data_IF_218371669580
#
_entry.id   IF_218371669580
#
_cell.length_a   1.000
_cell.length_b   1.000
_cell.length_c   1.000
_cell.angle_alpha   90.00
_cell.angle_beta   90.00
_cell.angle_gamma   90.00
#
_symmetry.space_group_name_H-M   'P 1'
#
loop_
_entity.id
_entity.type
_entity.pdbx_description
1 polymer ?
#
# COMPACT_ATOMS: atom_id res chain seq x y z
N UNK A 1 10.26 10.57 2.52
CA UNK A 1 9.71 10.21 4.08
C UNK A 1 10.39 9.48 4.66
N UNK A 2 10.55 7.93 3.80
CA UNK A 2 11.50 6.62 4.53
C UNK A 2 13.38 7.07 4.43
N UNK A 3 13.16 7.58 3.67
CA UNK A 3 15.18 8.03 3.83
C UNK A 3 15.23 9.21 4.86
N UNK A 4 13.92 9.80 5.01
CA UNK A 4 14.89 11.28 6.07
C UNK A 4 14.41 10.56 7.61
N UNK A 5 13.63 9.56 7.37
CA UNK A 5 12.86 9.25 8.94
C UNK A 5 13.79 7.85 9.71
N UNK A 6 14.01 7.28 8.65
CA UNK A 6 14.49 6.00 9.05
C UNK A 6 16.29 6.35 9.01
N UNK A 7 17.13 6.30 10.26
CA UNK A 7 17.97 6.73 10.40
C UNK A 7 18.76 5.21 9.92
N UNK A 8 19.54 5.75 9.37
CA UNK A 8 20.45 4.28 8.48
C UNK A 8 21.60 4.79 8.52
N UNK A 9 22.86 3.80 9.04
CA UNK A 9 24.66 3.97 8.59
C UNK A 9 24.63 4.15 6.80
N UNK A 10 25.53 4.71 6.55
CA UNK A 10 25.85 4.13 4.57
C UNK A 10 25.79 2.82 4.12
N UNK A 11 26.87 2.00 5.38
CA UNK A 11 26.72 0.25 5.03
C UNK A 11 25.19 0.29 4.84
N UNK A 12 24.11 0.03 6.16
CA UNK A 12 23.02 -0.08 6.15
C UNK A 12 22.25 -0.12 4.67
N UNK A 13 22.47 1.58 4.67
CA UNK A 13 21.67 2.14 3.47
C UNK A 13 21.82 1.50 1.82
N UNK A 14 23.44 1.17 2.06
CA UNK A 14 23.54 0.27 0.71
C UNK A 14 23.02 -1.03 0.73
N UNK A 15 22.77 -1.61 1.87
CA UNK A 15 21.99 -3.10 1.42
C UNK A 15 20.78 -2.72 1.97
N UNK A 16 19.83 -1.87 2.16
CA UNK A 16 18.30 -1.68 2.19
C UNK A 16 17.40 -1.39 1.16
N UNK A 17 18.59 0.27 0.72
CA UNK A 17 18.00 0.64 -0.55
C UNK A 17 17.58 -0.28 -1.62
N UNK A 18 18.05 -1.43 -1.89
CA UNK A 18 17.82 -2.64 -3.05
C UNK A 18 16.52 -3.01 -2.68
N UNK A 19 16.56 -3.89 -1.58
CA UNK A 19 15.31 -4.22 -1.21
C UNK A 19 14.04 -2.78 -1.04
N UNK A 20 13.94 -2.14 -0.77
CA UNK A 20 13.21 -1.16 -0.88
C UNK A 20 12.93 -0.73 -1.95
N UNK A 21 13.78 -0.50 -2.92
CA UNK A 21 13.04 -0.43 -4.59
C UNK A 21 12.57 -1.59 -5.04
N UNK A 22 12.50 -2.87 -4.64
CA UNK A 22 11.95 -3.71 -5.38
C UNK A 22 10.24 -4.02 -4.52
N UNK A 23 10.17 -3.75 -3.43
CA UNK A 23 9.08 -3.49 -2.29
C UNK A 23 8.10 -2.28 -2.88
N UNK A 24 8.62 -1.45 -3.56
CA UNK A 24 8.11 -0.43 -4.03
C UNK A 24 7.54 -1.30 -4.83
N UNK A 25 8.25 -1.51 -6.25
CA UNK A 25 8.06 -1.59 -7.39
C UNK A 25 6.93 -2.68 -7.10
N UNK A 26 6.84 -3.69 -6.66
CA UNK A 26 5.87 -5.08 -6.55
C UNK A 26 4.41 -4.39 -5.45
N UNK A 27 4.85 -3.05 -5.21
CA UNK A 27 3.54 -2.28 -4.64
C UNK A 27 2.93 -1.58 -5.59
N UNK A 28 3.70 -1.47 -6.32
CA UNK A 28 3.23 -0.43 -7.58
C UNK A 28 2.10 -1.14 -8.30
N UNK A 29 2.09 -2.21 -8.46
CA UNK A 29 1.00 -3.28 -9.33
C UNK A 29 -0.22 -3.35 -8.42
N UNK A 30 -0.06 -3.54 -7.53
CA UNK A 30 -0.98 -3.49 -6.38
C UNK A 30 -2.34 -2.24 -6.17
N UNK A 31 -0.99 -0.94 -5.71
CA UNK A 31 -1.86 0.39 -5.79
C UNK A 31 -1.96 0.67 -7.30
N UNK A 32 -2.04 0.77 -8.43
CA UNK A 32 -2.12 0.73 -9.57
C UNK A 32 -3.69 0.28 -9.91
N UNK A 33 -3.96 -1.19 -9.44
CA UNK A 33 -5.03 -1.98 -9.22
C UNK A 33 -6.65 -0.99 -8.37
N UNK A 34 -5.47 -0.83 -7.11
CA UNK A 34 -6.46 0.27 -6.27
C UNK A 34 -6.82 1.47 -6.60
N UNK A 35 -6.24 2.26 -7.52
CA UNK A 35 -6.66 3.40 -8.21
C UNK A 35 -7.55 2.94 -9.39
N UNK A 36 -8.10 2.09 -10.07
CA UNK A 36 -8.64 1.82 -10.99
C UNK A 36 -9.67 1.27 -10.16
N UNK A 37 -9.81 0.70 -9.47
CA UNK A 37 -11.17 -0.06 -8.87
C UNK A 37 -11.59 1.42 -7.97
N UNK A 38 -10.61 2.54 -7.64
CA UNK A 38 -11.55 3.75 -7.51
C UNK A 38 -12.23 4.77 -8.12
N UNK A 39 -11.33 4.65 -9.58
CA UNK A 39 -11.62 5.62 -10.99
C UNK A 39 -12.94 4.83 -11.18
N UNK A 40 -13.46 3.55 -11.51
CA UNK A 40 -14.37 2.48 -11.98
C UNK A 40 -15.26 3.19 -11.16
N UNK A 41 -15.36 2.96 -9.83
CA UNK A 41 -16.52 3.23 -9.09
C UNK A 41 -16.95 4.40 -8.84
N UNK A 42 -16.39 5.61 -9.19
CA UNK A 42 -16.22 7.64 -9.04
C UNK A 42 -17.10 8.11 -10.41
N UNK A 43 -16.74 6.86 -11.33
CA UNK A 43 -17.19 6.93 -12.99
C UNK A 43 -18.63 6.17 -12.91
N UNK A 44 -18.78 5.00 -12.31
CA UNK A 44 -20.11 4.48 -12.20
C UNK A 44 -21.31 4.57 -11.51
N UNK A 45 -20.53 5.66 -10.06
CA UNK A 45 -21.88 5.47 -8.55
C UNK A 45 -22.93 6.14 -8.70
N UNK A 46 -22.87 6.99 -9.64
CA UNK A 46 -24.69 7.28 -10.01
C UNK A 46 -25.98 6.30 -10.82
N UNK A 47 -25.07 5.27 -11.17
CA UNK A 47 -25.77 3.88 -12.19
C UNK A 47 -25.26 2.62 -11.32
N UNK A 48 -25.32 2.48 -10.50
CA UNK A 48 -23.96 1.18 -10.14
C UNK A 48 -24.72 -0.05 -9.71
N UNK A 49 -25.01 -1.03 -11.28
CA UNK A 49 -25.48 -2.09 -11.05
C UNK A 49 -24.94 -3.03 -9.74
N UNK A 50 -25.54 -4.15 -9.02
CA UNK A 50 -25.41 -4.72 -7.87
C UNK A 50 -24.28 -6.03 -8.65
N UNK A 51 -24.13 -6.14 -10.55
CA UNK A 51 -23.02 -6.65 -10.60
C UNK A 51 -21.92 -6.03 -10.47
N UNK A 52 -21.59 -4.64 -10.83
CA UNK A 52 -20.49 -3.67 -10.88
C UNK A 52 -20.26 -3.60 -9.14
N UNK A 53 -20.87 -3.49 -8.55
CA UNK A 53 -20.72 -3.18 -7.06
C UNK A 53 -20.08 -4.84 -6.56
N UNK A 54 -20.64 -5.66 -6.36
CA UNK A 54 -19.93 -6.81 -6.53
C UNK A 54 -18.63 -6.80 -6.68
N UNK A 55 -18.30 -6.72 -7.80
CA UNK A 55 -16.94 -6.80 -8.41
C UNK A 55 -16.30 -5.89 -8.37
N UNK A 56 -16.46 -4.03 -7.95
CA UNK A 56 -15.41 -3.45 -7.13
C UNK A 56 -15.45 -4.16 -5.82
N UNK A 57 -16.21 -4.72 -4.96
CA UNK A 57 -15.55 -5.03 -3.44
C UNK A 57 -14.77 -6.19 -3.77
N UNK A 58 -14.94 -7.43 -4.85
CA UNK A 58 -13.93 -8.92 -4.95
C UNK A 58 -12.76 -7.80 -5.16
N UNK A 59 -12.52 -6.89 -6.37
CA UNK A 59 -11.05 -6.66 -6.81
C UNK A 59 -10.05 -5.51 -5.33
N UNK A 60 -11.24 -4.48 -4.72
CA UNK A 60 -10.93 -4.02 -3.76
C UNK A 60 -9.81 -5.04 -2.55
N UNK A 61 -10.44 -5.91 -2.37
CA UNK A 61 -10.36 -7.06 -1.24
C UNK A 61 -9.06 -7.54 -2.08
N UNK A 62 -9.14 -8.32 -3.03
CA UNK A 62 -7.95 -8.48 -3.81
C UNK A 62 -6.56 -8.01 -3.77
N UNK A 63 -7.18 -6.87 -4.09
CA UNK A 63 -5.87 -5.46 -3.96
C UNK A 63 -4.91 -5.56 -2.42
N UNK A 64 -6.11 -5.63 -1.40
CA UNK A 64 -5.98 -5.52 0.06
C UNK A 64 -4.79 -6.57 0.62
N UNK A 65 -5.19 -7.76 -0.31
CA UNK A 65 -4.81 -8.92 0.07
C UNK A 65 -3.48 -8.97 -0.44
N UNK A 66 -3.19 -8.47 -1.70
CA UNK A 66 -1.82 -8.53 -2.32
C UNK A 66 -0.87 -7.72 -1.71
N UNK A 67 -1.83 -6.34 -1.19
CA UNK A 67 -0.67 -5.45 -0.41
C UNK A 67 -0.14 -6.18 0.44
N UNK A 68 -1.32 -6.69 1.78
CA UNK A 68 -0.17 -7.65 2.86
C UNK A 68 0.46 -9.03 2.50
N UNK A 69 0.31 -9.40 1.62
CA UNK A 69 1.77 -10.10 1.08
C UNK A 69 2.50 -9.64 0.51
N UNK A 70 2.72 -8.72 -0.24
CA UNK A 70 4.04 -7.93 -0.46
C UNK A 70 4.80 -7.62 0.63
N UNK A 71 3.84 -6.85 1.46
CA UNK A 71 4.50 -6.60 2.56
C UNK A 71 4.94 -7.91 4.04
N UNK A 72 4.59 -8.53 3.74
CA UNK A 72 4.93 -9.73 4.59
C UNK A 72 6.16 -10.50 3.79
N UNK A 73 6.26 -10.99 3.07
CA UNK A 73 7.28 -11.72 1.97
C UNK A 73 8.41 -10.60 1.67
N UNK A 74 8.70 -9.45 1.76
CA UNK A 74 9.50 -8.51 2.03
C UNK A 74 10.51 -8.39 3.61
N UNK A 75 9.78 -8.83 4.30
CA UNK A 75 10.19 -8.76 6.28
C UNK A 75 10.88 -9.24 5.78
N UNK A 76 10.93 -10.73 5.73
CA UNK A 76 12.18 -11.59 5.89
C UNK A 76 13.64 -10.77 5.17
N UNK A 77 13.49 -10.10 4.19
CA UNK A 77 14.49 -9.21 3.43
C UNK A 77 14.91 -7.93 4.19
N UNK A 78 14.41 -7.57 4.48
CA UNK A 78 14.15 -6.69 5.56
C UNK A 78 15.17 -6.35 6.51
N UNK A 79 14.59 -7.51 7.71
CA UNK A 79 15.09 -8.23 8.13
C UNK A 79 17.02 -8.46 8.39
N UNK A 80 17.28 -8.42 6.91
CA UNK A 80 18.50 -9.03 6.81
C UNK A 80 19.62 -8.13 6.17
N UNK A 81 18.68 -6.60 6.39
CA UNK A 81 19.36 -5.40 5.60
C UNK A 81 19.87 -4.74 6.90
N UNK A 82 19.15 -4.52 7.96
CA UNK A 82 18.74 -3.56 8.98
C UNK A 82 18.78 -4.21 9.96
N UNK A 83 19.18 -3.68 11.62
CA UNK A 83 18.56 -4.10 12.91
C UNK A 83 17.34 -4.14 12.50
N UNK A 84 16.49 -5.12 13.66
CA UNK A 84 14.87 -5.43 13.58
C UNK A 84 14.10 -4.23 14.41
N UNK A 85 14.81 -3.27 15.11
CA UNK A 85 14.07 -2.35 15.60
C UNK A 85 14.38 -0.93 14.44
N UNK A 86 14.82 -0.52 13.10
CA UNK A 86 15.05 -0.14 12.37
C UNK A 86 13.89 -0.89 11.59
N UNK A 87 13.90 -2.32 11.10
CA UNK A 87 12.74 -2.48 10.37
C UNK A 87 11.19 -2.06 11.29
N UNK A 88 11.37 -2.75 11.85
CA UNK A 88 9.87 -2.12 13.35
C UNK A 88 9.63 -0.46 12.87
N UNK A 89 10.61 0.53 12.88
CA UNK A 89 10.33 1.45 12.60
C UNK A 89 9.82 1.92 10.80
N UNK A 90 10.47 1.00 9.95
CA UNK A 90 10.61 1.30 8.96
C UNK A 90 8.79 1.26 8.59
N UNK A 91 8.13 -0.21 8.75
CA UNK A 91 7.05 -0.43 8.93
C UNK A 91 5.82 0.43 9.83
N UNK A 92 6.49 1.26 10.91
CA UNK A 92 5.42 2.27 11.05
C UNK A 92 5.49 3.37 10.18
N UNK A 93 6.59 4.31 9.81
CA UNK A 93 6.68 5.29 8.88
C UNK A 93 5.80 4.66 7.90
N UNK A 94 5.15 3.67 7.01
CA UNK A 94 5.11 3.32 5.97
C UNK A 94 3.34 3.43 6.42
N UNK A 95 2.86 2.52 7.21
CA UNK A 95 1.78 2.44 8.40
C UNK A 95 1.27 4.24 8.01
N UNK A 96 2.02 4.48 9.25
CA UNK A 96 1.52 6.10 8.99
C UNK A 96 1.07 6.55 7.33
N UNK A 97 2.18 6.83 6.60
CA UNK A 97 1.84 6.83 5.42
C UNK A 97 0.20 6.34 4.83
N UNK A 98 0.46 5.41 4.77
CA UNK A 98 -0.61 4.52 4.32
C UNK A 98 -2.05 4.97 5.02
N UNK A 99 -1.77 5.42 6.27
CA UNK A 99 -3.03 5.55 6.88
C UNK A 99 -3.65 7.05 6.58
N UNK A 100 -2.83 8.34 6.04
CA UNK A 100 -3.30 9.65 5.77
C UNK A 100 -3.69 9.44 4.12
N UNK A 101 -3.45 8.43 3.61
CA UNK A 101 -3.75 8.43 2.07
C UNK A 101 -5.25 7.80 2.54
N UNK A 102 -5.21 6.82 3.22
CA UNK A 102 -6.86 6.21 3.32
C UNK A 102 -7.59 7.37 4.13
N UNK A 103 -7.56 8.08 5.09
CA UNK A 103 -8.21 9.02 5.39
C UNK A 103 -8.20 9.89 4.24
N UNK A 104 -7.61 10.38 3.72
CA UNK A 104 -7.90 11.48 2.42
C UNK A 104 -8.88 10.40 1.26
N UNK A 105 -9.02 9.41 1.13
CA UNK A 105 -9.51 8.40 0.49
C UNK A 105 -10.89 8.48 0.72
N UNK A 106 -10.82 7.79 2.01
CA UNK A 106 -12.20 7.52 2.66
C UNK A 106 -12.91 9.05 2.95
N UNK A 107 -12.20 10.25 3.07
CA UNK A 107 -13.46 11.68 2.97
C UNK A 107 -13.62 11.85 1.90
N UNK A 108 -13.12 11.36 0.63
CA UNK A 108 -13.37 12.01 -0.66
C UNK A 108 -14.31 11.00 -1.58
N UNK A 109 -14.31 9.40 -1.36
CA UNK A 109 -15.16 8.63 -2.00
C UNK A 109 -16.43 8.74 -1.86
N UNK A 110 -17.74 8.73 -1.79
CA UNK A 110 -18.68 8.85 -1.28
C UNK A 110 -19.25 7.23 -1.55
N UNK A 111 -20.20 7.15 0.26
CA UNK A 111 -21.08 6.02 0.22
C UNK A 111 -22.14 5.64 -1.18
N UNK A 112 -22.11 4.54 -1.51
CA UNK A 112 -23.39 3.76 -2.34
C UNK A 112 -24.68 4.22 -1.63
N UNK A 113 -25.49 4.91 -2.61
CA UNK A 113 -26.74 4.66 -2.29
C UNK A 113 -28.03 3.80 -2.70
N UNK A 114 -28.82 4.17 -1.32
CA UNK A 114 -29.83 2.70 -1.42
C UNK A 114 -30.97 3.17 -1.76
#
# INVERSE_FOLDING_TARGET
LVAVNLRLTDEEAARFWPVYDRYQQDLAGVQDRLVKVIDDYTASFRNLSDEKAMKLVEDYLAAEADRAKVRRDHLAEFAKTIPGRKVARFYQIENKMDAVVRYDLAATIPVVEE
#
